data_IF_813850757293
#
_entry.id   IF_813850757293
#
_cell.length_a   1.000
_cell.length_b   1.000
_cell.length_c   1.000
_cell.angle_alpha   90.00
_cell.angle_beta   90.00
_cell.angle_gamma   90.00
#
_symmetry.space_group_name_H-M   'P 1'
#
loop_
_entity.id
_entity.type
_entity.pdbx_description
1 polymer ?
#
# COMPACT_ATOMS: atom_id res chain seq x y z
N UNK A 1 25.94 -27.37 0.32
CA UNK A 1 26.29 -26.17 0.93
C UNK A 1 25.73 -25.65 2.68
N UNK A 2 26.76 -25.73 3.21
CA UNK A 2 26.70 -25.30 4.99
C UNK A 2 27.15 -24.11 5.22
N UNK A 3 25.80 -23.37 6.39
CA UNK A 3 25.89 -22.30 6.70
C UNK A 3 26.42 -22.09 8.14
N UNK A 4 27.60 -21.65 8.40
CA UNK A 4 27.25 -21.20 10.33
C UNK A 4 26.47 -20.04 10.53
N UNK A 5 25.44 -20.33 11.26
CA UNK A 5 24.98 -19.37 11.80
C UNK A 5 25.21 -19.17 13.50
N UNK A 6 26.30 -19.50 14.16
CA UNK A 6 26.83 -19.30 15.07
C UNK A 6 26.81 -17.98 15.60
N UNK A 7 26.11 -17.69 16.85
CA UNK A 7 25.92 -16.67 17.77
C UNK A 7 24.72 -15.98 16.75
N UNK A 8 23.96 -15.70 15.92
CA UNK A 8 22.80 -15.56 15.35
C UNK A 8 21.35 -15.97 15.62
N UNK A 9 20.51 -14.86 15.13
CA UNK A 9 19.29 -15.30 15.47
C UNK A 9 18.60 -16.41 14.00
N UNK A 10 17.90 -17.32 13.93
CA UNK A 10 17.22 -17.70 13.41
C UNK A 10 15.94 -17.66 13.43
N UNK A 11 15.03 -16.72 12.50
CA UNK A 11 13.70 -16.87 11.98
C UNK A 11 13.43 -17.08 11.04
N UNK A 12 11.92 -16.63 11.13
CA UNK A 12 10.99 -17.09 9.93
C UNK A 12 11.22 -15.33 9.02
N UNK A 13 11.27 -15.29 7.97
CA UNK A 13 10.93 -14.25 7.31
C UNK A 13 10.02 -13.43 7.05
N UNK A 14 10.31 -11.84 7.66
CA UNK A 14 9.56 -10.96 7.88
C UNK A 14 8.25 -10.79 6.83
N UNK A 15 7.32 -10.05 6.93
CA UNK A 15 5.85 -9.51 6.25
C UNK A 15 5.81 -7.97 6.89
N UNK A 16 5.79 -7.33 5.68
CA UNK A 16 5.63 -6.03 5.56
C UNK A 16 3.87 -5.73 5.43
N UNK A 17 2.84 -5.35 5.85
CA UNK A 17 2.20 -4.91 4.76
C UNK A 17 1.69 -3.34 4.53
N UNK A 18 2.74 -2.55 4.15
CA UNK A 18 2.87 -1.34 4.35
C UNK A 18 3.78 -0.92 3.66
N UNK A 19 4.33 -0.94 2.36
CA UNK A 19 5.19 -0.71 1.68
C UNK A 19 5.00 0.57 0.09
N UNK A 20 5.90 1.61 0.01
CA UNK A 20 5.44 2.28 -1.36
C UNK A 20 6.88 2.08 -2.62
N UNK A 21 6.44 1.03 -3.13
CA UNK A 21 7.90 1.13 -4.02
C UNK A 21 8.02 2.05 -5.05
N UNK A 22 7.08 2.67 -5.59
CA UNK A 22 6.97 3.73 -6.28
C UNK A 22 6.83 3.34 -7.80
N UNK A 23 6.48 2.45 -8.57
CA UNK A 23 6.64 1.50 -9.65
C UNK A 23 5.20 1.29 -9.83
N UNK A 24 4.64 1.85 -10.72
CA UNK A 24 4.72 2.34 -11.76
C UNK A 24 5.04 3.66 -11.52
N UNK A 25 5.43 4.38 -12.07
CA UNK A 25 5.21 6.11 -12.77
C UNK A 25 6.35 6.98 -11.37
N UNK A 26 6.69 7.01 -10.38
CA UNK A 26 7.97 7.17 -9.59
C UNK A 26 9.03 6.31 -9.33
N UNK A 27 9.61 6.03 -10.58
CA UNK A 27 10.73 4.84 -10.91
C UNK A 27 12.29 5.85 -10.25
N UNK A 28 11.81 7.07 -10.21
CA UNK A 28 12.88 8.42 -9.82
C UNK A 28 12.85 7.96 -8.30
N UNK A 29 12.51 7.57 -7.55
CA UNK A 29 12.12 7.18 -6.17
C UNK A 29 12.70 5.66 -5.47
N UNK A 30 12.25 4.97 -6.11
CA UNK A 30 12.16 3.34 -5.74
C UNK A 30 11.74 2.88 -7.00
N UNK A 31 12.00 1.69 -7.33
CA UNK A 31 11.32 0.50 -7.97
C UNK A 31 11.36 -0.93 -7.33
N UNK A 32 10.48 -2.10 -8.33
CA UNK A 32 10.33 -3.30 -7.69
C UNK A 32 11.06 -3.66 -7.50
N UNK A 33 12.59 -3.79 -8.04
CA UNK A 33 13.85 -4.39 -7.97
C UNK A 33 14.44 -3.97 -6.69
N UNK A 34 14.40 -2.41 -6.78
CA UNK A 34 15.34 -1.67 -5.50
C UNK A 34 14.97 -1.60 -4.65
N UNK A 35 12.98 -1.62 -4.35
CA UNK A 35 12.58 -1.95 -2.91
C UNK A 35 12.73 -3.84 -2.62
N UNK A 36 12.51 -4.28 -3.68
CA UNK A 36 12.69 -5.40 -2.82
C UNK A 36 13.83 -5.80 -2.75
N UNK A 37 14.76 -5.48 -3.07
CA UNK A 37 16.22 -5.32 -2.15
C UNK A 37 16.62 -5.24 -1.14
N UNK A 38 16.19 -3.88 -0.61
CA UNK A 38 16.02 -3.68 0.61
C UNK A 38 15.71 -4.17 1.34
N UNK A 39 14.07 -4.37 0.70
CA UNK A 39 13.32 -5.69 1.73
C UNK A 39 14.34 -6.40 2.54
N UNK A 40 14.95 -7.11 1.39
CA UNK A 40 15.75 -8.55 1.10
C UNK A 40 16.58 -8.36 2.06
N UNK A 41 17.28 -7.31 2.57
CA UNK A 41 18.18 -6.81 3.40
C UNK A 41 17.74 -6.51 4.99
N UNK A 42 16.99 -5.89 4.93
CA UNK A 42 15.89 -5.58 6.00
C UNK A 42 15.17 -7.01 6.93
N UNK A 43 15.55 -8.18 6.49
CA UNK A 43 14.79 -9.73 6.47
C UNK A 43 13.45 -9.79 6.06
N UNK A 44 13.02 -8.81 5.39
CA UNK A 44 11.58 -9.56 4.75
C UNK A 44 11.77 -10.39 3.79
N UNK A 45 10.84 -10.94 3.61
CA UNK A 45 10.74 -12.07 2.63
C UNK A 45 8.94 -12.00 1.67
N UNK A 46 8.37 -11.27 2.22
CA UNK A 46 6.78 -10.72 1.62
C UNK A 46 6.68 -8.74 1.90
N UNK A 47 6.45 -8.91 1.12
CA UNK A 47 6.09 -7.38 1.37
C UNK A 47 4.30 -6.86 0.33
N UNK A 48 3.58 -5.84 0.74
CA UNK A 48 2.51 -5.49 0.59
C UNK A 48 2.49 -4.39 -0.39
N UNK A 49 2.41 -4.06 -1.48
CA UNK A 49 3.19 -2.39 -1.85
C UNK A 49 1.24 -1.88 -2.35
N UNK A 50 1.49 -0.46 -2.15
CA UNK A 50 0.52 0.42 -1.76
C UNK A 50 -0.10 0.32 -2.96
N UNK A 51 -1.58 1.00 -3.57
CA UNK A 51 -2.03 1.37 -4.96
C UNK A 51 -1.53 2.73 -5.69
N UNK A 52 -0.84 3.97 -4.61
CA UNK A 52 -0.70 5.03 -4.95
C UNK A 52 0.34 5.19 -5.59
N UNK A 53 0.63 4.24 -7.04
CA UNK A 53 1.14 4.63 -7.82
C UNK A 53 0.82 5.31 -9.08
N UNK A 54 1.90 5.82 -10.17
CA UNK A 54 1.13 6.66 -11.08
C UNK A 54 1.43 6.06 -12.76
N UNK A 55 0.34 5.69 -13.29
CA UNK A 55 -1.07 5.15 -12.68
C UNK A 55 -1.34 4.31 -11.11
N UNK A 56 -2.13 4.53 -10.40
CA UNK A 56 -2.96 3.72 -9.66
C UNK A 56 -3.03 1.93 -9.99
N UNK A 57 -3.20 1.42 -9.08
CA UNK A 57 -3.35 -0.32 -9.12
C UNK A 57 -4.82 0.24 -9.10
N UNK A 58 -5.54 0.59 -10.03
CA UNK A 58 -7.52 0.32 -9.44
C UNK A 58 -7.51 -0.40 -10.96
N UNK A 59 -6.88 -1.43 -12.07
CA UNK A 59 -7.34 -1.95 -12.74
C UNK A 59 -6.64 -3.71 -12.32
N UNK A 60 -7.60 -4.61 -12.99
CA UNK A 60 -7.03 -5.92 -13.44
C UNK A 60 -5.65 -6.06 -14.05
N UNK A 61 -5.92 -5.15 -15.26
CA UNK A 61 -4.40 -4.88 -15.78
C UNK A 61 -3.02 -4.38 -15.36
N UNK A 62 -3.56 -3.85 -14.46
CA UNK A 62 -2.14 -2.79 -13.57
C UNK A 62 -1.55 -3.93 -12.29
N UNK A 63 -2.83 -4.42 -11.60
CA UNK A 63 -2.46 -5.98 -11.00
C UNK A 63 -1.95 -6.63 -11.63
N UNK A 64 -1.88 -7.39 -12.96
CA UNK A 64 -1.24 -8.34 -13.60
C UNK A 64 0.37 -7.76 -13.63
N UNK A 65 0.30 -6.13 -14.31
CA UNK A 65 1.47 -6.08 -14.66
C UNK A 65 2.20 -5.92 -13.36
N UNK A 66 1.84 -5.64 -11.95
CA UNK A 66 2.63 -5.56 -10.78
C UNK A 66 3.02 -7.22 -10.26
N UNK A 67 2.34 -8.37 -10.44
CA UNK A 67 2.83 -9.66 -10.75
C UNK A 67 3.83 -10.13 -11.23
N UNK A 68 3.58 -9.73 -12.98
CA UNK A 68 4.57 -10.36 -13.94
C UNK A 68 5.62 -9.64 -13.66
N UNK A 69 5.81 -7.80 -12.91
CA UNK A 69 7.53 -7.18 -13.22
C UNK A 69 8.22 -8.24 -11.90
N UNK A 70 7.06 -8.57 -10.72
CA UNK A 70 7.89 -8.92 -9.49
C UNK A 70 8.39 -10.18 -9.38
N UNK A 71 8.21 -11.18 -10.66
CA UNK A 71 8.68 -12.26 -10.71
C UNK A 71 10.19 -12.48 -10.40
N UNK A 72 10.61 -11.36 -11.30
CA UNK A 72 11.88 -11.62 -10.78
C UNK A 72 12.33 -11.01 -9.56
N UNK A 73 11.73 -10.69 -8.36
CA UNK A 73 12.36 -9.73 -7.36
C UNK A 73 12.90 -11.10 -6.43
N UNK A 74 13.92 -10.37 -5.46
CA UNK A 74 14.29 -11.41 -4.91
C UNK A 74 13.04 -11.52 -3.11
N UNK A 75 12.44 -11.13 -3.18
CA UNK A 75 11.18 -11.22 -2.16
C UNK A 75 9.79 -11.69 -2.68
N UNK A 76 8.68 -12.01 -2.20
CA UNK A 76 7.68 -11.82 -2.81
C UNK A 76 6.55 -10.86 -2.20
N UNK A 77 6.40 -10.21 -3.87
CA UNK A 77 5.77 -8.84 -3.72
C UNK A 77 4.00 -8.81 -4.02
N UNK A 78 2.89 -8.63 -2.77
CA UNK A 78 2.27 -8.77 -2.42
C UNK A 78 1.23 -7.59 -2.93
N UNK A 79 0.28 -7.13 -4.54
CA UNK A 79 0.21 -6.09 -4.75
C UNK A 79 -1.18 -5.63 -4.01
N UNK A 80 -1.58 -4.40 -3.63
CA UNK A 80 -3.01 -4.06 -2.64
C UNK A 80 -3.43 -2.90 -4.36
N UNK A 81 -5.12 -3.72 -4.32
CA UNK A 81 -5.69 -2.60 -5.30
C UNK A 81 -5.96 -1.21 -4.57
N UNK A 82 -6.49 -0.63 -5.31
CA UNK A 82 -7.19 0.13 -5.14
C UNK A 82 -9.00 0.19 -4.85
N UNK A 83 -8.82 1.05 -4.04
CA UNK A 83 -10.93 0.94 -3.36
C UNK A 83 -11.21 1.48 -4.39
N UNK A 84 -11.28 2.69 -5.19
CA UNK A 84 -11.61 3.54 -5.92
C UNK A 84 -11.18 4.11 -7.52
N UNK A 85 -12.27 4.17 -8.54
CA UNK A 85 -10.84 4.56 -9.46
C UNK A 85 -10.28 5.59 -8.97
N UNK A 86 -8.79 5.45 -9.92
CA UNK A 86 -8.07 7.15 -9.73
C UNK A 86 -7.70 7.26 -8.36
N UNK A 87 -8.28 6.74 -7.16
CA UNK A 87 -8.21 6.93 -6.01
C UNK A 87 -9.24 8.24 -5.58
N UNK A 88 -10.48 8.34 -6.32
CA UNK A 88 -11.09 9.19 -6.15
C UNK A 88 -12.15 9.56 -5.09
N UNK A 89 -11.76 8.44 -4.12
CA UNK A 89 -13.40 8.31 -3.35
C UNK A 89 -14.87 8.03 -3.88
N UNK A 90 -14.62 7.84 -5.01
CA UNK A 90 -16.25 7.98 -5.49
C UNK A 90 -16.95 6.59 -6.25
N UNK A 91 -16.14 6.33 -7.66
CA UNK A 91 -16.50 4.86 -7.74
C UNK A 91 -15.42 3.76 -7.29
N UNK A 92 -16.41 2.71 -7.21
CA UNK A 92 -15.51 1.62 -6.48
C UNK A 92 -15.19 0.93 -8.02
N UNK A 93 -13.96 0.67 -8.39
CA UNK A 93 -12.68 -0.67 -8.78
C UNK A 93 -13.14 -1.91 -8.85
N UNK A 94 -12.99 -2.53 -9.72
CA UNK A 94 -13.64 -4.26 -10.69
C UNK A 94 -12.83 -4.33 -9.30
N UNK A 95 -13.04 -4.86 -7.92
CA UNK A 95 -12.17 -5.16 -7.22
C UNK A 95 -12.32 -7.11 -7.17
N UNK A 96 -13.38 -7.75 -7.54
CA UNK A 96 -14.02 -8.88 -7.93
C UNK A 96 -12.16 -9.37 -8.56
N UNK A 97 -12.31 -8.56 -10.17
CA UNK A 97 -11.61 -8.98 -10.99
C UNK A 97 -10.02 -8.69 -10.62
N UNK A 98 -9.73 -7.71 -10.03
CA UNK A 98 -8.25 -7.17 -9.03
C UNK A 98 -8.15 -8.42 -8.68
N UNK A 99 -8.75 -8.81 -7.54
CA UNK A 99 -8.39 -9.93 -6.91
C UNK A 99 -7.99 -11.61 -7.09
N UNK A 100 -8.99 -11.65 -8.48
CA UNK A 100 -8.51 -13.03 -9.43
C UNK A 100 -7.06 -12.66 -9.99
N UNK A 101 -6.93 -11.16 -9.81
CA UNK A 101 -5.19 -10.61 -10.56
C UNK A 101 -4.03 -11.19 -9.41
N UNK A 102 -4.81 -11.38 -8.07
CA UNK A 102 -3.86 -11.20 -6.81
C UNK A 102 -3.86 -9.79 -5.91
N UNK A 103 -4.89 -9.38 -5.90
CA UNK A 103 -4.75 -8.32 -5.14
C UNK A 103 -5.38 -9.12 -3.44
N UNK A 104 -4.99 -8.65 -2.64
CA UNK A 104 -4.72 -9.02 -1.35
C UNK A 104 -5.21 -8.85 -0.23
N UNK A 105 -5.60 -7.21 -0.52
CA UNK A 105 -6.23 -6.14 -0.19
C UNK A 105 -6.53 -5.20 -0.90
N UNK A 106 -7.34 -4.09 -0.39
CA UNK A 106 -7.51 -2.75 -1.05
C UNK A 106 -7.42 -2.14 -0.15
N UNK A 107 -7.30 -0.75 -0.69
CA UNK A 107 -7.06 0.66 0.03
C UNK A 107 -6.86 1.93 -0.99
N UNK A 108 -7.31 2.63 -0.95
CA UNK A 108 -6.98 4.54 -1.65
C UNK A 108 -5.75 4.66 -0.57
N UNK A 109 -4.80 4.24 -0.25
CA UNK A 109 -3.87 4.79 0.82
C UNK A 109 -3.20 6.12 0.44
N UNK A 110 -3.00 7.13 1.58
CA UNK A 110 -2.99 8.51 1.05
C UNK A 110 -3.72 9.65 0.38
N UNK A 111 -4.69 8.88 0.23
CA UNK A 111 -6.01 9.47 -0.58
C UNK A 111 -7.24 9.06 0.08
N UNK A 112 -7.66 9.88 1.66
CA UNK A 112 -9.01 8.65 2.17
C UNK A 112 -10.09 9.02 2.07
N UNK A 113 -11.28 7.92 1.62
CA UNK A 113 -11.86 7.69 1.08
C UNK A 113 -13.38 8.25 2.18
N UNK A 114 -13.76 9.65 2.27
CA UNK A 114 -14.71 10.32 2.91
C UNK A 114 -15.80 10.53 2.42
N UNK A 115 -16.36 10.00 1.46
CA UNK A 115 -17.90 9.25 1.38
C UNK A 115 -18.07 7.92 2.32
N UNK A 116 -18.43 7.62 3.56
CA UNK A 116 -19.19 7.14 3.62
C UNK A 116 -20.04 5.69 3.15
N UNK A 117 -20.78 6.47 2.33
CA UNK A 117 -21.67 4.98 1.49
C UNK A 117 -20.44 4.42 0.62
N UNK A 118 -19.17 5.28 0.00
CA UNK A 118 -18.42 4.36 -0.33
C UNK A 118 -17.67 3.48 0.05
N UNK A 119 -17.27 3.69 1.58
CA UNK A 119 -16.83 2.85 2.31
C UNK A 119 -17.73 2.24 2.47
N UNK A 120 -18.87 2.01 2.78
CA UNK A 120 -19.34 1.29 3.55
C UNK A 120 -19.77 -0.21 2.16
N UNK A 121 -19.86 0.15 1.07
CA UNK A 121 -19.95 -0.77 -0.19
C UNK A 121 -18.25 -1.18 0.14
N UNK A 122 -17.45 -0.45 -0.34
CA UNK A 122 -16.42 -1.40 -0.43
C UNK A 122 -16.40 -2.51 0.75
N UNK A 123 -16.72 -2.31 1.88
CA UNK A 123 -16.64 -3.13 2.90
C UNK A 123 -17.19 -4.50 2.53
N UNK A 124 -18.87 -3.73 2.06
CA UNK A 124 -19.90 -5.16 1.67
C UNK A 124 -19.55 -6.14 0.84
N UNK A 125 -18.62 -5.25 -0.29
CA UNK A 125 -17.77 -6.31 -1.40
C UNK A 125 -16.73 -7.09 -1.02
N UNK A 126 -15.78 -6.52 -0.24
CA UNK A 126 -14.64 -6.73 0.74
C UNK A 126 -14.94 -8.26 1.59
N UNK A 127 -16.03 -8.39 2.00
CA UNK A 127 -17.07 -9.16 3.15
C UNK A 127 -16.89 -10.37 1.96
N UNK A 128 -17.89 -10.16 0.59
CA UNK A 128 -18.20 -11.06 -0.46
C UNK A 128 -16.90 -11.90 -0.67
N UNK A 129 -16.16 -10.97 -0.83
CA UNK A 129 -14.69 -11.31 -1.27
C UNK A 129 -13.89 -11.77 -0.66
N UNK A 130 -14.00 -12.10 0.53
CA UNK A 130 -12.60 -12.57 1.87
C UNK A 130 -11.81 -12.14 1.79
N UNK A 131 -11.54 -10.77 1.73
CA UNK A 131 -10.20 -9.68 1.47
C UNK A 131 -10.69 -8.39 2.25
N UNK A 132 -9.66 -7.95 3.30
CA UNK A 132 -10.16 -6.99 3.65
C UNK A 132 -9.63 -5.43 3.18
N UNK A 133 -10.25 -4.44 3.49
CA UNK A 133 -10.05 -2.71 3.77
C UNK A 133 -8.99 -2.55 4.15
N UNK A 134 -8.17 -1.55 3.65
CA UNK A 134 -6.88 -1.12 4.26
C UNK A 134 -7.32 0.40 4.24
N UNK A 135 -7.74 1.05 5.84
CA UNK A 135 -8.05 2.36 5.49
C UNK A 135 -6.81 2.96 6.06
N UNK A 136 -6.29 4.06 5.80
CA UNK A 136 -5.43 5.50 5.89
C UNK A 136 -6.45 6.57 6.26
N UNK A 137 -6.47 6.36 8.03
CA UNK A 137 -7.72 7.00 8.62
C UNK A 137 -7.26 8.32 8.75
N UNK A 138 -7.90 9.33 7.50
CA UNK A 138 -7.78 10.75 7.90
C UNK A 138 -8.73 11.47 7.33
N UNK A 139 -9.54 12.32 8.16
CA UNK A 139 -10.28 13.41 7.56
C UNK A 139 -9.89 14.09 6.88
N UNK A 140 -9.93 14.73 5.71
CA UNK A 140 -9.28 15.51 5.22
C UNK A 140 -9.71 17.22 5.30
N UNK A 141 -11.16 17.44 6.18
CA UNK A 141 -11.29 18.44 6.50
C UNK A 141 -10.98 19.05 7.55
N UNK A 142 -10.79 18.14 8.84
CA UNK A 142 -10.03 17.90 9.97
C UNK A 142 -8.24 18.23 9.69
N UNK A 143 -7.97 17.71 8.43
CA UNK A 143 -6.46 17.81 8.62
C UNK A 143 -6.24 18.92 8.02
N UNK A 144 -7.16 19.75 7.33
CA UNK A 144 -6.86 20.74 6.36
C UNK A 144 -5.38 20.95 5.75
N UNK A 145 -4.39 21.68 5.83
CA UNK A 145 -3.57 22.07 5.49
C UNK A 145 -2.24 21.57 6.33
N UNK A 146 -2.44 21.09 7.45
CA UNK A 146 -1.54 19.90 8.41
C UNK A 146 -0.43 19.60 7.81
N UNK A 147 0.75 20.18 8.32
CA UNK A 147 1.96 19.30 8.00
C UNK A 147 2.87 18.52 8.95
N UNK A 148 2.04 18.84 10.14
CA UNK A 148 2.83 17.57 11.44
C UNK A 148 1.57 17.73 12.29
N UNK A 149 1.70 16.69 13.19
CA UNK A 149 1.38 16.87 14.48
C UNK A 149 0.97 17.91 14.81
N UNK A 150 -0.93 18.44 15.31
CA UNK A 150 -0.99 19.57 15.97
C UNK A 150 -0.59 19.45 17.51
N UNK A 151 -0.11 20.32 18.36
CA UNK A 151 0.72 20.87 19.59
C UNK A 151 1.85 21.45 19.92
N UNK A 152 2.14 21.79 20.72
CA UNK A 152 3.16 22.76 21.64
C UNK A 152 4.62 22.76 20.35
N UNK A 153 5.13 21.72 19.58
CA UNK A 153 6.10 22.29 18.75
C UNK A 153 5.60 22.11 17.60
N UNK A 154 4.41 22.01 17.04
CA UNK A 154 4.02 23.05 15.77
C UNK A 154 3.77 24.67 16.15
N UNK A 155 3.31 24.73 17.27
CA UNK A 155 3.06 26.05 17.48
C UNK A 155 4.25 26.97 17.63
N UNK A 156 5.29 26.02 17.78
CA UNK A 156 6.56 26.55 18.30
C UNK A 156 7.33 27.12 17.06
N UNK A 157 7.43 25.95 16.10
CA UNK A 157 7.88 26.45 14.63
C UNK A 157 7.24 27.20 13.75
N UNK A 158 5.81 27.70 13.97
CA UNK A 158 4.79 28.17 13.28
C UNK A 158 4.60 27.44 12.37
N UNK A 159 4.28 25.90 12.36
CA UNK A 159 3.87 25.66 11.51
C UNK A 159 2.39 25.06 11.09
N UNK A 160 1.51 24.63 10.43
CA UNK A 160 0.23 24.01 10.82
C UNK A 160 0.17 23.00 11.27
N UNK A 161 -0.86 22.92 11.91
CA UNK A 161 -1.03 21.21 12.66
C UNK A 161 -2.19 20.75 12.27
N UNK A 162 -1.71 19.19 12.12
CA UNK A 162 -2.89 18.08 11.70
C UNK A 162 -3.12 17.02 12.88
N UNK A 163 -4.65 17.57 13.26
CA UNK A 163 -4.94 17.17 14.58
C UNK A 163 -5.59 15.36 14.61
#
# INVERSE_FOLDING_TARGET
>A
MVYDCKDLVITHGFCDLHTHFREPGREDKETLQTGSMAAMAGGFTRVCVMPNTDPPLDTPEAMNFIQERSSSCPVHIHPIGAVSKGQKGKDLTEMGLMKEMGAVAFSDDGLPIQDGSVMRRALEYANMLNVPIINHAEDEYLRADGVMNEGIVSTRLGLPGNP
#
